data_IF_805453980966
#
_entry.id   IF_805453980966
#
_cell.length_a   1.000
_cell.length_b   1.000
_cell.length_c   1.000
_cell.angle_alpha   90.00
_cell.angle_beta   90.00
_cell.angle_gamma   90.00
#
_symmetry.space_group_name_H-M   'P 1'
#
loop_
_entity.id
_entity.type
_entity.pdbx_description
1 polymer ?
#
# COMPACT_ATOMS: atom_id res chain seq x y z
N UNK A 1 2.71 -10.59 1.47
CA UNK A 1 1.97 -10.76 2.26
C UNK A 1 0.46 -10.46 1.72
N UNK A 2 -0.43 -10.96 1.61
CA UNK A 2 -1.99 -10.72 1.14
C UNK A 2 -2.37 -9.63 1.49
N UNK A 3 -1.90 -9.23 2.44
CA UNK A 3 -2.59 -7.70 2.72
C UNK A 3 -1.60 -6.82 3.69
N UNK A 4 -1.86 -5.45 3.93
CA UNK A 4 -1.26 -4.42 4.17
C UNK A 4 -1.67 -3.49 4.90
N UNK A 5 -1.50 -2.15 5.21
CA UNK A 5 -1.82 -0.88 5.82
C UNK A 5 -3.07 -0.67 4.81
N UNK A 6 -3.07 -0.19 3.59
CA UNK A 6 -4.02 0.16 2.88
C UNK A 6 -5.02 -0.62 2.49
N UNK A 7 -5.20 -1.84 2.20
CA UNK A 7 -6.05 -3.36 2.45
C UNK A 7 -6.88 -3.16 3.54
N UNK A 8 -6.05 -3.36 4.95
CA UNK A 8 -6.76 -2.79 6.21
C UNK A 8 -7.97 -1.94 6.28
N UNK A 9 -7.24 -0.93 5.84
CA UNK A 9 -7.98 0.38 5.90
C UNK A 9 -8.84 0.91 4.91
N UNK A 10 -9.02 0.28 3.40
CA UNK A 10 -9.70 -0.24 2.64
C UNK A 10 -11.04 -1.11 3.23
N UNK A 11 -11.05 -2.54 3.57
CA UNK A 11 -11.64 -2.82 4.35
C UNK A 11 -12.93 -2.23 5.70
N UNK A 12 -11.86 -1.65 6.33
CA UNK A 12 -12.42 -0.98 7.93
C UNK A 12 -13.19 -0.09 7.39
N UNK A 13 -13.19 0.57 6.44
CA UNK A 13 -13.72 2.13 6.00
C UNK A 13 -15.45 1.33 4.97
N UNK A 14 -15.54 -0.15 4.64
CA UNK A 14 -16.36 -0.52 3.83
C UNK A 14 -15.74 -0.20 1.83
N UNK A 15 -15.23 -0.12 1.63
CA UNK A 15 -14.60 -0.33 0.01
C UNK A 15 -15.51 -1.38 -0.71
N UNK A 16 -16.12 -0.91 -1.51
CA UNK A 16 -16.78 -2.41 -2.03
C UNK A 16 -16.10 -3.51 -2.29
N UNK A 17 -14.70 -3.15 -3.13
CA UNK A 17 -13.94 -4.05 -3.36
C UNK A 17 -12.80 -3.47 -3.52
N UNK A 18 -11.57 -4.60 -3.64
CA UNK A 18 -10.16 -3.95 -4.37
C UNK A 18 -9.63 -4.53 -5.60
N UNK A 19 -9.77 -3.24 -6.36
CA UNK A 19 -9.41 -3.78 -7.65
C UNK A 19 -7.85 -4.91 -8.02
N UNK A 20 -7.98 -5.94 -8.60
CA UNK A 20 -6.89 -6.40 -8.93
C UNK A 20 -6.08 -5.77 -9.85
N UNK A 21 -4.82 -5.26 -9.54
CA UNK A 21 -4.06 -4.51 -10.78
C UNK A 21 -3.44 -5.57 -11.80
N UNK A 22 -3.63 -6.52 -11.39
CA UNK A 22 -2.81 -7.53 -12.53
C UNK A 22 -2.75 -7.33 -13.66
N UNK A 23 -3.94 -7.14 -14.35
CA UNK A 23 -4.42 -6.86 -15.83
C UNK A 23 -3.65 -5.87 -15.79
N UNK A 24 -3.19 -4.59 -15.47
CA UNK A 24 -3.07 -3.68 -15.61
C UNK A 24 -1.38 -3.42 -15.70
N UNK A 25 -0.41 -4.18 -15.13
CA UNK A 25 1.05 -3.68 -14.72
C UNK A 25 1.79 -3.97 -16.21
N UNK A 26 2.81 -2.88 -16.32
CA UNK A 26 3.90 -2.80 -16.92
C UNK A 26 5.21 -3.54 -15.82
N UNK A 27 6.22 -3.44 -17.37
CA UNK A 27 7.69 -3.69 -16.76
C UNK A 27 7.91 -4.37 -15.63
N UNK A 28 8.64 -3.07 -14.20
CA UNK A 28 9.31 -3.72 -12.67
C UNK A 28 8.18 -4.12 -12.07
N UNK A 29 6.94 -3.91 -12.30
CA UNK A 29 5.67 -4.13 -11.61
C UNK A 29 5.26 -5.82 -11.90
N UNK A 30 5.02 -5.70 -13.36
CA UNK A 30 4.96 -6.82 -14.01
C UNK A 30 5.79 -8.20 -13.12
N UNK A 31 6.82 -7.97 -13.59
CA UNK A 31 8.24 -9.10 -12.86
C UNK A 31 7.89 -8.81 -11.30
N UNK A 32 7.78 -7.48 -10.86
CA UNK A 32 7.57 -8.32 -9.12
C UNK A 32 6.12 -8.78 -9.03
N UNK A 33 5.30 -8.94 -9.77
CA UNK A 33 3.89 -10.54 -9.59
C UNK A 33 4.52 -11.56 -9.79
N UNK A 34 5.30 -11.64 -11.07
CA UNK A 34 6.24 -12.84 -11.75
C UNK A 34 6.76 -13.38 -10.58
N UNK A 35 7.81 -12.51 -9.99
CA UNK A 35 8.17 -12.91 -8.66
C UNK A 35 7.76 -13.63 -7.50
N UNK A 36 6.68 -12.63 -7.32
CA UNK A 36 5.83 -12.90 -5.85
C UNK A 36 4.49 -13.02 -6.24
N UNK A 37 4.30 -14.24 -6.90
CA UNK A 37 2.93 -14.95 -7.17
C UNK A 37 1.18 -14.94 -5.93
N UNK A 38 2.04 -14.67 -4.52
CA UNK A 38 1.20 -14.71 -3.72
C UNK A 38 0.82 -13.12 -3.10
N UNK A 39 1.06 -12.09 -3.51
CA UNK A 39 1.14 -11.08 -2.69
C UNK A 39 -0.44 -10.53 -3.21
N UNK A 40 -1.49 -11.32 -4.05
CA UNK A 40 -3.05 -11.08 -3.87
C UNK A 40 -3.05 -9.76 -4.50
N UNK A 41 -4.08 -9.18 -4.84
CA UNK A 41 -4.66 -7.71 -4.96
C UNK A 41 -4.19 -6.56 -4.80
N UNK A 42 -3.32 -6.36 -3.69
CA UNK A 42 -2.21 -5.23 -3.28
C UNK A 42 -1.34 -4.73 -4.87
N UNK A 43 -1.29 -3.43 -4.86
CA UNK A 43 -0.20 -3.00 -5.47
C UNK A 43 0.92 -2.92 -5.29
N UNK A 44 2.00 -3.51 -5.18
CA UNK A 44 3.68 -3.18 -4.44
C UNK A 44 4.53 -2.08 -4.97
N UNK A 45 5.09 -1.85 -3.84
CA UNK A 45 5.74 -0.59 -4.17
C UNK A 45 7.39 -1.00 -3.97
N UNK A 46 8.28 -1.67 -4.87
CA UNK A 46 9.44 -2.72 -4.37
C UNK A 46 10.45 -1.22 -4.60
N UNK A 47 10.46 -0.45 -5.25
CA UNK A 47 11.13 0.75 -5.05
C UNK A 47 10.88 2.37 -5.69
N UNK A 48 11.68 3.18 -5.23
CA UNK A 48 11.33 3.99 -5.66
C UNK A 48 12.76 5.40 -6.87
N UNK A 49 13.00 4.51 -7.54
CA UNK A 49 13.97 4.70 -8.82
C UNK A 49 13.50 5.58 -10.05
N UNK A 50 13.84 6.58 -10.69
CA UNK A 50 12.61 6.80 -11.82
C UNK A 50 12.40 6.11 -12.16
N UNK A 51 12.70 5.24 -12.97
CA UNK A 51 12.25 3.84 -13.46
C UNK A 51 10.99 3.15 -12.98
N UNK A 52 11.02 2.99 -11.72
CA UNK A 52 10.68 2.39 -10.62
C UNK A 52 9.16 3.16 -10.76
N UNK A 53 9.38 4.49 -10.19
CA UNK A 53 8.07 5.48 -9.96
C UNK A 53 7.24 5.59 -11.22
N UNK A 54 7.95 5.23 -12.57
CA UNK A 54 7.62 5.54 -13.67
C UNK A 54 6.24 4.59 -14.05
N UNK A 55 6.98 3.17 -13.98
CA UNK A 55 6.27 1.72 -13.99
C UNK A 55 4.86 1.56 -12.96
N UNK A 56 4.94 2.50 -11.71
CA UNK A 56 4.14 2.45 -10.69
C UNK A 56 3.21 3.40 -11.18
N UNK A 57 3.61 4.72 -11.40
CA UNK A 57 2.49 5.64 -12.15
C UNK A 57 1.44 5.08 -13.08
N UNK A 58 2.63 4.59 -14.14
CA UNK A 58 1.72 4.12 -15.13
C UNK A 58 0.73 3.03 -14.87
N UNK A 59 1.11 1.85 -14.15
CA UNK A 59 0.16 0.52 -13.70
C UNK A 59 -0.99 1.50 -12.90
N UNK A 60 -1.07 2.41 -12.20
CA UNK A 60 -2.00 2.99 -11.08
C UNK A 60 -3.16 3.72 -12.42
N UNK A 61 -2.08 4.54 -13.17
CA UNK A 61 -3.10 4.97 -14.42
C UNK A 61 -3.91 4.32 -15.70
N UNK A 62 -3.79 3.09 -15.58
CA UNK A 62 -4.50 2.32 -16.10
C UNK A 62 -5.56 1.32 -15.33
N UNK A 63 -5.46 1.46 -13.96
CA UNK A 63 -6.18 0.96 -13.21
C UNK A 63 -7.32 1.38 -13.39
N UNK A 64 -8.73 1.29 -13.61
CA UNK A 64 -9.92 1.54 -13.20
C UNK A 64 -10.36 2.02 -11.85
N UNK A 65 -10.47 2.28 -10.58
CA UNK A 65 -10.50 2.63 -9.32
C UNK A 65 -10.72 4.18 -9.28
N UNK A 66 -11.90 3.90 -8.26
CA UNK A 66 -12.70 5.10 -7.65
C UNK A 66 -11.47 6.20 -6.81
N UNK A 67 -10.57 5.93 -6.50
CA UNK A 67 -10.00 5.86 -5.18
C UNK A 67 -8.32 5.24 -4.96
N UNK A 68 -7.19 5.71 -4.40
CA UNK A 68 -6.16 4.58 -4.24
C UNK A 68 -5.94 5.22 -2.53
N UNK A 69 -5.37 3.87 -1.93
CA UNK A 69 -5.11 3.97 -0.73
C UNK A 69 -3.94 3.65 -0.42
N UNK A 70 -2.71 4.66 -0.17
CA UNK A 70 -0.78 4.48 -0.04
C UNK A 70 -1.39 3.87 1.23
N UNK A 71 -0.75 2.96 1.57
CA UNK A 71 0.17 1.65 2.30
C UNK A 71 1.48 1.75 2.85
N UNK A 72 2.29 2.47 2.41
CA UNK A 72 4.09 2.85 2.18
C UNK A 72 4.29 3.98 3.58
N UNK A 73 5.23 3.23 4.08
CA UNK A 73 5.68 4.30 5.13
C UNK A 73 6.40 5.88 4.17
N UNK A 74 6.43 5.35 2.99
CA UNK A 74 6.93 7.34 2.64
C UNK A 74 5.33 7.77 2.19
N UNK A 75 5.49 9.03 1.83
CA UNK A 75 4.19 10.04 1.25
C UNK A 75 4.60 9.92 -0.17
N UNK A 76 3.78 8.64 -1.12
CA UNK A 76 3.85 8.78 -2.07
C UNK A 76 2.80 9.90 -3.31
N UNK A 77 2.14 10.42 -2.69
CA UNK A 77 1.39 11.98 -3.23
C UNK A 77 2.88 12.93 -3.65
N UNK A 78 3.86 12.36 -2.84
CA UNK A 78 5.18 13.65 -3.32
C UNK A 78 6.09 12.72 -4.47
N UNK A 79 5.90 11.64 -5.11
CA UNK A 79 6.56 11.20 -5.67
C UNK A 79 5.48 10.62 -7.28
N UNK A 80 4.25 10.41 -7.02
CA UNK A 80 3.22 10.22 -8.23
C UNK A 80 2.45 10.98 -7.52
N UNK A 81 2.06 11.77 -8.80
CA UNK A 81 0.41 12.67 -9.51
C UNK A 81 -0.80 11.29 -9.23
N UNK A 82 -1.11 11.39 -8.99
CA UNK A 82 -2.55 10.88 -9.21
C UNK A 82 -4.09 10.96 -9.41
N UNK A 83 -4.51 10.43 -10.43
CA UNK A 83 -5.80 11.33 -11.36
C UNK A 83 -7.02 11.07 -10.87
N UNK A 84 -7.14 9.85 -9.57
CA UNK A 84 -7.98 9.93 -8.47
C UNK A 84 -7.98 10.57 -6.82
N UNK A 85 -8.62 10.71 -6.26
CA UNK A 85 -8.34 10.84 -5.09
C UNK A 85 -7.48 9.62 -3.90
N UNK A 86 -6.24 10.29 -3.26
CA UNK A 86 -5.68 9.05 -3.24
C UNK A 86 -5.42 9.71 -1.59
N UNK A 87 -5.35 8.90 0.04
CA UNK A 87 -5.26 9.08 0.66
C UNK A 87 -3.71 8.03 1.11
N UNK A 88 -3.03 8.95 2.39
CA UNK A 88 -2.24 7.48 2.32
C UNK A 88 -2.77 7.13 4.54
N UNK A 89 -2.46 5.74 4.33
CA UNK A 89 -2.86 5.29 5.93
C UNK A 89 -1.74 5.80 6.29
N UNK A 90 -1.50 5.34 7.85
CA UNK A 90 -0.24 5.24 8.40
C UNK A 90 -0.96 4.48 9.63
N UNK A 91 -0.39 3.55 10.59
CA UNK A 91 -0.30 2.86 11.52
C UNK A 91 0.36 3.08 12.49
N UNK A 92 0.31 2.99 13.88
CA UNK A 92 1.19 2.93 15.07
C UNK A 92 0.70 1.49 15.68
N UNK A 93 1.81 0.97 16.53
CA UNK A 93 1.78 0.34 17.72
C UNK A 93 0.40 0.38 18.54
N UNK A 94 0.02 -0.62 18.98
CA UNK A 94 -0.94 -0.31 20.25
C UNK A 94 -0.93 -1.55 20.46
N UNK A 95 -0.36 -1.61 21.30
CA UNK A 95 -0.43 -2.98 23.34
C UNK A 95 -1.62 -2.97 23.41
N UNK A 96 -2.05 -3.97 23.68
CA UNK A 96 -3.38 -4.30 24.02
C UNK A 96 -2.71 -5.35 25.24
N UNK A 97 -3.11 -4.85 26.71
CA UNK A 97 -3.39 -5.78 28.17
C UNK A 97 -1.96 -5.04 28.68
N UNK A 98 -2.29 -5.70 29.87
CA UNK A 98 -0.98 -5.07 31.21
C UNK A 98 0.05 -6.53 31.28
N UNK A 99 0.98 -6.06 32.12
CA UNK A 99 1.83 -5.28 31.86
C UNK A 99 2.24 -4.87 30.44
N UNK A 100 2.37 -3.20 29.93
CA UNK A 100 2.80 -2.82 28.59
C UNK A 100 4.25 -2.44 28.73
N UNK A 101 4.68 -2.08 27.75
CA UNK A 101 6.42 -1.55 27.53
C UNK A 101 6.67 -0.30 28.71
N UNK A 102 5.24 1.00 28.23
CA UNK A 102 5.44 2.40 29.42
C UNK A 102 5.25 1.97 30.64
N UNK A 103 4.55 0.65 31.10
CA UNK A 103 4.77 0.40 32.60
C UNK A 103 5.81 -0.20 33.21
N UNK A 104 6.59 -1.28 32.31
CA UNK A 104 7.83 -1.40 32.08
C UNK A 104 9.15 -0.84 32.69
N UNK A 105 8.84 0.43 31.37
CA UNK A 105 10.25 1.19 31.25
C UNK A 105 10.06 2.11 33.10
N UNK A 106 8.77 2.28 33.51
CA UNK A 106 8.81 3.71 34.46
C UNK A 106 9.58 2.82 35.77
N UNK A 107 10.05 2.06 35.88
CA UNK A 107 10.63 1.64 36.77
C UNK A 107 12.35 1.26 36.74
N UNK A 108 12.73 1.86 35.16
CA UNK A 108 14.45 2.08 34.83
C UNK A 108 14.26 3.70 34.98
#
# INVERSE_FOLDING_TARGET
MKYGAGTIAAKRFNASEIIDPRPYTVASITDTYNKYPKIGHLLPAMGYGEHQIKDLQETIDRVDCDAVVVGTPIDLTRLINFKVPATRVRYELQEIGLPNLDTLLKDF
#
